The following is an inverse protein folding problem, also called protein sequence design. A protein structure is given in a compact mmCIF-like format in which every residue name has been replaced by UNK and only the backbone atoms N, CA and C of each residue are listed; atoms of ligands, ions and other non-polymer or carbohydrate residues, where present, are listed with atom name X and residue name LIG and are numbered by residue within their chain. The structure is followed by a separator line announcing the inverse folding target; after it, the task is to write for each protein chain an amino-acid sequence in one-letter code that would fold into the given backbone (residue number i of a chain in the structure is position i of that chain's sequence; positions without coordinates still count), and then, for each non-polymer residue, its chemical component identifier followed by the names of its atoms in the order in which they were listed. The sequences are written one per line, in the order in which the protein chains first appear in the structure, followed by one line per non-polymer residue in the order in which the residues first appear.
data_IF_153698099873
#
_entry.id   IF_153698099873
#
_cell.length_a   1.000
_cell.length_b   1.000
_cell.length_c   1.000
_cell.angle_alpha   90.00
_cell.angle_beta   90.00
_cell.angle_gamma   90.00
#
_symmetry.space_group_name_H-M   'P 1'
#
loop_
_entity.id
_entity.type
_entity.pdbx_description
1 polymer ?
#
# COMPACT_ATOMS: atom_id res chain seq x y z
N UNK A 1 16.72 12.81 6.86
CA UNK A 1 15.71 14.19 5.95
C UNK A 1 15.29 14.62 6.91
N UNK A 2 15.05 16.35 6.96
CA UNK A 2 14.12 16.94 7.93
C UNK A 2 12.42 16.53 7.28
N UNK A 3 11.35 16.60 8.52
CA UNK A 3 10.39 16.55 8.44
C UNK A 3 9.67 17.70 8.01
N UNK A 4 8.59 18.08 6.55
CA UNK A 4 8.22 19.19 6.50
C UNK A 4 7.38 19.31 7.63
N UNK A 5 6.11 20.62 7.12
CA UNK A 5 5.30 21.21 8.58
C UNK A 5 4.31 20.79 7.70
N UNK A 6 3.20 19.69 8.31
CA UNK A 6 2.06 19.49 7.89
C UNK A 6 0.98 20.27 8.87
N UNK A 7 1.46 21.02 9.85
CA UNK A 7 0.68 22.01 10.94
C UNK A 7 -0.79 22.83 9.74
N UNK A 8 -1.78 22.29 9.84
CA UNK A 8 -2.92 22.68 9.54
C UNK A 8 -3.28 24.15 9.16
N UNK A 9 -2.90 25.16 10.16
CA UNK A 9 -2.10 26.88 9.65
C UNK A 9 -1.51 26.75 8.58
N UNK A 10 -0.49 25.83 8.57
CA UNK A 10 0.68 26.03 7.24
C UNK A 10 -0.09 25.46 5.90
N UNK A 11 -0.72 24.82 5.85
CA UNK A 11 -1.29 24.09 4.75
C UNK A 11 -2.10 24.83 4.39
N UNK A 12 -3.34 25.29 5.53
CA UNK A 12 -4.50 26.23 5.09
C UNK A 12 -3.96 27.62 4.38
N UNK A 13 -2.78 27.65 4.61
CA UNK A 13 -2.29 29.07 4.22
C UNK A 13 -1.75 29.11 3.09
N UNK A 14 -1.08 27.77 2.49
CA UNK A 14 -0.35 27.71 1.75
C UNK A 14 -1.03 26.86 0.18
N UNK A 15 -1.60 25.66 0.48
CA UNK A 15 -2.15 25.10 -0.31
C UNK A 15 -3.12 25.74 -1.10
N UNK A 16 -3.88 26.92 -0.87
CA UNK A 16 -4.36 27.82 -1.74
C UNK A 16 -4.00 28.58 -2.51
N UNK A 17 -2.69 29.02 -2.06
CA UNK A 17 -2.33 30.11 -3.26
C UNK A 17 -1.25 29.06 -4.36
N UNK A 18 -0.65 27.94 -4.20
CA UNK A 18 -0.17 27.30 -4.79
C UNK A 18 -1.02 26.85 -5.89
N UNK A 19 -2.12 25.88 -5.25
CA UNK A 19 -3.19 25.74 -6.09
C UNK A 19 -3.67 26.88 -7.36
N UNK A 20 -4.06 27.84 -6.93
CA UNK A 20 -4.69 29.35 -7.61
C UNK A 20 -3.58 29.33 -8.74
N UNK A 21 -2.13 29.45 -8.17
CA UNK A 21 -1.38 30.07 -8.84
C UNK A 21 -1.30 29.03 -10.19
N UNK A 22 -0.86 27.49 -9.74
CA UNK A 22 -0.59 26.12 -10.93
C UNK A 22 -1.98 26.40 -11.59
N UNK A 23 -3.42 26.60 -11.53
CA UNK A 23 -4.24 26.37 -12.42
C UNK A 23 -4.79 27.33 -12.37
N UNK A 24 -4.39 28.71 -12.34
CA UNK A 24 -5.04 30.20 -12.51
C UNK A 24 -6.70 30.08 -12.07
N UNK A 25 -6.88 29.30 -11.07
CA UNK A 25 -8.21 29.29 -10.26
C UNK A 25 -8.33 29.44 -9.03
N UNK A 26 -9.06 30.39 -8.64
CA UNK A 26 -9.41 31.11 -7.44
C UNK A 26 -9.55 29.36 -6.37
N UNK A 27 -9.05 28.99 -5.43
CA UNK A 27 -9.56 28.50 -4.39
C UNK A 27 -10.80 28.52 -3.52
N UNK A 28 -11.72 27.87 -3.25
CA UNK A 28 -13.01 28.72 -2.58
C UNK A 28 -13.31 27.82 -1.35
N UNK A 29 -12.82 26.72 -1.45
CA UNK A 29 -13.11 25.57 0.15
C UNK A 29 -11.58 24.81 0.18
N UNK A 30 -11.03 24.66 1.35
CA UNK A 30 -10.38 23.40 1.89
C UNK A 30 -10.77 22.91 3.07
N UNK A 31 -10.92 21.02 2.68
CA UNK A 31 -11.17 20.90 3.69
C UNK A 31 -10.11 19.63 3.69
N UNK A 32 -10.16 19.01 5.10
CA UNK A 32 -9.23 17.90 5.41
C UNK A 32 -9.84 17.00 5.27
N UNK A 33 -9.65 15.81 4.75
CA UNK A 33 -10.46 14.32 4.56
C UNK A 33 -9.68 13.08 4.50
N UNK A 34 -8.73 13.09 5.19
CA UNK A 34 -8.20 12.35 5.54
C UNK A 34 -6.40 12.37 5.69
N UNK A 35 -5.65 11.34 5.94
CA UNK A 35 -4.39 10.76 5.99
C UNK A 35 -3.65 9.65 6.36
N UNK A 36 -2.22 9.64 6.25
CA UNK A 36 -1.84 8.27 6.87
C UNK A 36 0.12 8.60 7.37
N UNK A 37 0.86 7.69 6.98
CA UNK A 37 1.72 7.98 7.79
C UNK A 37 3.01 8.65 7.31
N UNK A 38 2.66 9.09 5.70
CA UNK A 38 3.35 10.28 5.18
C UNK A 38 2.74 11.74 4.73
N UNK A 39 1.24 11.48 4.94
CA UNK A 39 1.01 12.75 4.84
C UNK A 39 -0.68 13.04 4.87
N UNK A 40 -1.08 13.99 4.77
CA UNK A 40 -2.44 14.80 4.90
C UNK A 40 -3.15 15.07 3.49
N UNK A 41 -4.33 14.48 3.29
CA UNK A 41 -4.96 14.94 1.98
C UNK A 41 -6.14 15.56 2.25
N UNK A 42 -6.51 16.62 1.59
CA UNK A 42 -7.69 17.69 1.05
C UNK A 42 -8.28 17.94 0.01
N UNK A 43 -9.26 17.96 0.53
CA UNK A 43 -10.72 18.21 -0.88
C UNK A 43 -10.49 19.73 -0.90
N UNK A 44 -10.08 20.18 -2.20
CA UNK A 44 -9.96 21.27 -2.59
C UNK A 44 -11.02 21.55 -3.41
N UNK A 45 -11.91 23.12 -3.65
CA UNK A 45 -12.67 22.83 -4.47
C UNK A 45 -12.58 24.54 -5.11
N UNK A 46 -12.35 24.42 -6.45
CA UNK A 46 -11.90 25.54 -7.21
C UNK A 46 -13.14 26.46 -7.33
N UNK A 47 -13.26 27.60 -8.52
CA UNK A 47 -13.74 28.48 -8.37
C UNK A 47 -14.21 28.38 -9.68
N UNK A 48 -14.85 27.48 -10.45
CA UNK A 48 -15.31 26.49 -11.67
C UNK A 48 -16.20 25.39 -10.42
N UNK A 49 -16.16 25.24 -9.53
CA UNK A 49 -17.03 24.33 -8.84
C UNK A 49 -16.22 22.85 -9.00
N UNK A 50 -15.15 22.76 -10.08
CA UNK A 50 -14.28 21.61 -10.00
C UNK A 50 -13.58 21.22 -8.57
N UNK A 51 -13.65 19.67 -8.47
CA UNK A 51 -12.87 19.24 -7.05
C UNK A 51 -11.58 18.60 -7.51
N UNK A 52 -10.90 19.04 -6.57
CA UNK A 52 -9.75 18.45 -6.87
C UNK A 52 -9.53 17.91 -5.20
N UNK A 53 -8.35 17.10 -5.49
CA UNK A 53 -7.41 16.16 -4.17
C UNK A 53 -6.13 16.57 -4.13
N UNK A 54 -5.51 16.84 -2.79
CA UNK A 54 -4.18 17.33 -2.64
C UNK A 54 -3.95 16.77 -1.31
N UNK A 55 -2.73 16.40 -1.76
CA UNK A 55 -1.71 15.30 -0.79
C UNK A 55 -0.66 16.29 0.35
N UNK A 56 -0.46 16.56 0.80
CA UNK A 56 0.69 16.85 1.35
C UNK A 56 1.10 16.24 2.05
N UNK A 57 2.89 16.16 1.82
CA UNK A 57 4.09 15.03 2.27
C UNK A 57 4.78 15.58 3.23
N UNK A 58 4.86 14.74 4.53
CA UNK A 58 5.71 14.94 5.47
C UNK A 58 7.69 15.05 5.15
N UNK A 59 8.14 14.15 3.80
CA UNK A 59 9.52 14.22 3.35
C UNK A 59 8.95 14.57 1.38
N UNK A 60 10.50 15.45 1.52
CA UNK A 60 10.50 15.78 0.21
C UNK A 60 10.44 14.36 -0.81
N UNK A 61 10.19 14.56 -2.19
CA UNK A 61 10.47 13.56 -3.23
C UNK A 61 8.95 12.53 -3.37
N UNK A 62 8.35 12.09 -2.24
CA UNK A 62 7.59 11.07 -1.78
C UNK A 62 6.26 11.56 -2.66
N UNK A 63 6.06 12.99 -3.17
CA UNK A 63 4.99 13.30 -4.02
C UNK A 63 5.16 12.67 -5.83
N UNK A 64 6.58 13.11 -6.01
CA UNK A 64 6.73 12.62 -7.47
C UNK A 64 6.67 11.02 -7.38
N UNK A 65 7.28 10.37 -6.56
CA UNK A 65 7.58 8.62 -6.81
C UNK A 65 5.50 8.71 -6.62
N UNK A 66 4.54 9.17 -5.87
CA UNK A 66 3.08 8.54 -5.76
C UNK A 66 2.78 9.23 -7.40
N UNK A 67 2.99 10.44 -7.53
CA UNK A 67 2.73 10.36 -9.28
C UNK A 67 2.72 9.69 -9.92
N UNK A 68 4.18 9.65 -9.70
CA UNK A 68 4.95 8.02 -11.27
C UNK A 68 3.67 6.86 -10.67
N UNK A 69 4.07 6.06 -9.26
CA UNK A 69 3.27 5.21 -9.40
C UNK A 69 1.28 5.36 -9.93
N UNK A 70 0.73 6.59 -9.50
CA UNK A 70 -0.45 6.75 -10.06
C UNK A 70 -0.44 6.92 -11.62
N UNK A 71 0.42 7.46 -12.24
CA UNK A 71 0.34 7.50 -14.14
C UNK A 71 0.94 5.71 -14.42
N UNK A 72 1.72 4.93 -14.17
CA UNK A 72 1.99 3.78 -14.30
C UNK A 72 0.57 2.70 -14.04
N UNK A 73 0.23 2.61 -12.74
CA UNK A 73 -0.91 2.09 -12.19
C UNK A 73 -2.41 2.24 -13.21
N UNK A 74 -2.53 3.26 -13.80
CA UNK A 74 -3.23 3.89 -14.23
C UNK A 74 -3.70 3.58 -15.48
N UNK A 75 -2.79 3.23 -16.46
CA UNK A 75 -2.83 3.13 -17.75
C UNK A 75 -3.60 1.59 -17.83
N UNK A 76 -2.61 0.77 -16.21
CA UNK A 76 -3.00 -0.33 -16.76
C UNK A 76 -4.14 -1.07 -16.16
N UNK A 77 -5.15 -0.30 -15.36
CA UNK A 77 -6.63 -0.89 -14.84
C UNK A 77 -7.85 -0.45 -15.40
N UNK A 78 -8.68 -0.96 -15.58
CA UNK A 78 -10.39 -0.41 -16.25
C UNK A 78 -10.79 0.44 -14.97
N UNK A 79 -10.17 0.39 -13.70
CA UNK A 79 -10.85 0.58 -12.01
C UNK A 79 -9.99 2.12 -12.41
N UNK A 80 -10.91 3.01 -11.85
CA UNK A 80 -10.51 4.70 -11.74
C UNK A 80 -9.70 4.56 -10.74
N UNK A 81 -8.94 5.39 -10.80
CA UNK A 81 -7.38 6.01 -9.97
C UNK A 81 -7.71 7.22 -10.46
N UNK A 82 -7.02 7.84 -9.24
CA UNK A 82 -6.36 9.42 -9.34
C UNK A 82 -5.82 10.08 -9.82
N UNK A 83 -6.22 10.69 -11.43
CA UNK A 83 -5.44 11.61 -12.30
C UNK A 83 -4.21 12.59 -11.64
N UNK A 84 -3.16 12.47 -11.90
CA UNK A 84 -2.33 13.41 -11.49
C UNK A 84 -2.33 14.65 -12.18
N UNK A 85 -2.37 16.09 -11.45
CA UNK A 85 -2.99 17.07 -11.91
C UNK A 85 -1.44 18.05 -12.24
N UNK A 86 -0.56 18.07 -10.59
CA UNK A 86 0.49 18.63 -10.50
C UNK A 86 1.29 17.86 -9.40
N UNK A 87 2.49 18.22 -9.62
CA UNK A 87 3.38 17.70 -8.34
C UNK A 87 4.06 19.41 -8.14
N UNK A 88 4.28 19.51 -6.99
CA UNK A 88 5.10 21.06 -6.26
C UNK A 88 5.75 20.32 -5.34
N UNK A 89 6.99 21.27 -5.04
CA UNK A 89 8.26 21.40 -4.02
C UNK A 89 8.72 22.51 -3.73
N UNK A 90 8.73 22.62 -2.90
CA UNK A 90 9.96 23.98 -2.47
C UNK A 90 10.82 23.47 -1.15
N UNK A 91 10.96 24.21 -0.39
CA UNK A 91 12.13 23.82 0.94
C UNK A 91 10.86 23.77 2.45
N UNK A 92 10.17 23.72 2.11
CA UNK A 92 9.19 23.51 2.94
C UNK A 92 7.87 22.88 2.98
N UNK A 93 7.29 22.45 2.02
CA UNK A 93 6.14 21.66 1.24
C UNK A 93 6.79 21.10 0.31
N UNK A 94 5.83 19.60 -0.25
CA UNK A 94 6.11 18.70 -1.17
C UNK A 94 4.06 18.35 -1.58
N UNK A 95 3.43 18.83 -2.26
CA UNK A 95 2.45 18.51 -2.88
C UNK A 95 2.43 17.52 -3.78
N UNK A 96 0.94 16.75 -3.98
CA UNK A 96 0.38 16.60 -5.21
C UNK A 96 -0.91 16.46 -5.22
N UNK A 97 -1.36 17.50 -6.34
CA UNK A 97 -2.61 17.46 -6.47
C UNK A 97 -3.04 16.13 -8.06
N UNK A 98 -4.05 16.27 -7.26
CA UNK A 98 -5.08 14.73 -8.18
C UNK A 98 -6.49 14.84 -8.34
N UNK A 99 -7.12 14.40 -9.24
CA UNK A 99 -8.45 14.19 -9.83
C UNK A 99 -9.19 14.07 -8.30
N UNK A 100 -10.17 14.40 -7.58
CA UNK A 100 -11.25 13.78 -6.54
C UNK A 100 -11.94 12.49 -6.86
N UNK A 101 -11.44 11.42 -6.42
CA UNK A 101 -12.11 10.14 -6.47
C UNK A 101 -13.42 10.25 -5.30
N UNK A 102 -14.59 9.55 -5.88
CA UNK A 102 -16.14 9.40 -4.88
C UNK A 102 -15.52 8.04 -4.02
N UNK A 103 -16.63 8.39 -3.36
CA UNK A 103 -16.49 7.20 -2.30
C UNK A 103 -16.58 7.40 -1.09
N UNK A 104 -16.10 6.31 0.06
CA UNK A 104 -15.67 5.99 0.99
C UNK A 104 -14.49 4.68 0.97
N UNK A 105 -13.43 4.84 1.61
CA UNK A 105 -12.42 3.59 2.18
C UNK A 105 -13.72 2.70 2.42
N UNK A 106 -13.33 1.81 2.14
CA UNK A 106 -13.73 -0.29 3.10
C UNK A 106 -13.72 -0.36 4.66
N UNK A 107 -12.71 0.57 5.30
CA UNK A 107 -13.04 0.75 6.51
C UNK A 107 -14.24 1.21 7.19
N UNK A 108 -14.97 1.95 6.40
CA UNK A 108 -15.91 2.57 6.76
C UNK A 108 -16.60 1.87 7.43
N UNK A 109 -17.34 1.51 8.78
CA UNK A 109 -18.26 0.76 9.16
C UNK A 109 -19.64 0.24 9.02
N UNK A 110 -19.89 0.97 8.30
CA UNK A 110 -21.18 0.75 7.48
C UNK A 110 -20.79 -0.55 6.19
N UNK A 111 -20.05 -0.92 6.13
CA UNK A 111 -19.74 -1.76 4.96
C UNK A 111 -19.27 -3.38 5.37
N UNK A 112 -18.82 -3.11 6.93
CA UNK A 112 -19.24 -4.58 7.86
C UNK A 112 -20.53 -5.19 7.74
N UNK A 113 -21.20 -4.12 7.93
CA UNK A 113 -23.13 -4.50 7.83
C UNK A 113 -23.56 -5.56 6.43
N UNK A 114 -22.64 -4.98 5.48
CA UNK A 114 -23.36 -5.98 4.13
C UNK A 114 -22.97 -7.58 4.54
N UNK A 115 -24.22 -8.03 3.56
CA UNK A 115 -24.37 -9.16 3.59
C UNK A 115 -23.03 -9.94 2.53
N UNK A 116 -22.84 -11.14 3.21
CA UNK A 116 -21.96 -11.93 2.74
C UNK A 116 -21.73 -12.17 1.05
N UNK A 117 -23.02 -12.10 0.54
CA UNK A 117 -22.95 -11.60 -1.32
C UNK A 117 -22.61 -10.64 -1.58
N UNK A 118 -23.20 -9.23 -1.10
CA UNK A 118 -22.28 -8.32 -1.30
C UNK A 118 -20.89 -7.85 -1.35
N UNK A 119 -20.47 -8.62 -0.13
CA UNK A 119 -19.05 -8.97 0.35
C UNK A 119 -18.28 -9.53 -0.94
N UNK A 120 -18.47 -10.96 -1.47
CA UNK A 120 -18.18 -11.37 -2.25
C UNK A 120 -18.47 -11.00 -3.72
N UNK A 121 -19.45 -10.23 -4.34
CA UNK A 121 -19.26 -9.45 -5.43
C UNK A 121 -18.48 -8.06 -5.04
N UNK A 122 -18.26 -7.46 -4.17
CA UNK A 122 -17.15 -6.45 -3.95
C UNK A 122 -16.12 -7.13 -4.27
N UNK A 123 -15.61 -8.32 -3.74
CA UNK A 123 -14.18 -9.06 -3.48
C UNK A 123 -13.86 -9.10 -5.10
N UNK A 124 -14.97 -9.70 -5.83
CA UNK A 124 -14.60 -10.17 -7.24
C UNK A 124 -14.40 -8.80 -8.38
N UNK A 125 -14.94 -7.59 -7.79
CA UNK A 125 -14.18 -6.70 -8.96
C UNK A 125 -13.01 -6.05 -8.53
N UNK A 126 -13.22 -6.30 -6.85
CA UNK A 126 -11.40 -5.65 -6.53
C UNK A 126 -10.49 -6.39 -6.94
N UNK A 127 -10.58 -7.83 -7.07
CA UNK A 127 -9.91 -9.02 -7.61
C UNK A 127 -9.40 -8.95 -8.85
N UNK A 128 -10.58 -8.74 -9.92
CA UNK A 128 -10.88 -8.82 -11.40
C UNK A 128 -9.40 -7.25 -11.56
N UNK A 129 -9.84 -5.58 -11.19
CA UNK A 129 -9.26 -5.01 -11.36
C UNK A 129 -7.47 -5.39 -11.06
N UNK A 130 -7.19 -5.80 -9.98
CA UNK A 130 -5.74 -5.89 -9.52
C UNK A 130 -5.04 -7.24 -10.34
N UNK A 131 -6.11 -7.88 -10.75
CA UNK A 131 -5.86 -8.78 -11.75
C UNK A 131 -5.08 -7.96 -12.95
N UNK A 132 -5.87 -7.26 -13.52
CA UNK A 132 -5.25 -6.60 -14.83
C UNK A 132 -4.15 -6.05 -14.82
N UNK A 133 -3.33 -5.19 -13.19
CA UNK A 133 -2.46 -5.14 -13.25
C UNK A 133 -0.87 -6.44 -13.54
N UNK A 134 -1.90 -7.40 -12.49
CA UNK A 134 -0.76 -8.91 -12.50
C UNK A 134 -0.74 -9.30 -13.90
N UNK A 135 -1.24 -9.07 -15.05
CA UNK A 135 -1.02 -9.14 -15.89
C UNK A 135 -0.52 -8.52 -16.84
N UNK A 136 -0.09 -7.60 -16.57
CA UNK A 136 1.43 -6.59 -17.01
C UNK A 136 2.55 -6.88 -16.86
N UNK A 137 3.64 -7.56 -17.50
CA UNK A 137 4.78 -8.33 -17.03
C UNK A 137 5.92 -7.70 -17.54
N UNK A 138 6.93 -7.43 -16.94
CA UNK A 138 7.84 -7.33 -17.23
C UNK A 138 9.40 -8.06 -17.55
N UNK A 139 10.24 -7.75 -18.02
CA UNK A 139 11.98 -8.73 -18.30
C UNK A 139 13.01 -8.81 -16.60
N UNK A 140 12.53 -8.07 -15.69
CA UNK A 140 13.31 -7.99 -15.08
C UNK A 140 12.53 -7.59 -13.51
N UNK A 141 12.54 -7.87 -12.14
CA UNK A 141 11.87 -7.27 -10.99
C UNK A 141 12.75 -5.89 -10.75
N UNK A 142 12.37 -5.03 -9.72
CA UNK A 142 12.74 -3.98 -8.96
C UNK A 142 11.12 -2.94 -9.48
N UNK A 143 11.84 -1.48 -9.35
CA UNK A 143 11.60 -0.62 -9.14
C UNK A 143 10.67 -0.03 -10.48
N UNK A 144 9.63 0.54 -10.22
CA UNK A 144 9.08 0.68 -11.83
C UNK A 144 9.54 1.59 -12.63
N UNK A 145 10.67 2.72 -12.30
CA UNK A 145 11.51 3.15 -13.49
C UNK A 145 13.33 2.33 -13.98
N UNK A 146 13.43 1.33 -13.47
CA UNK A 146 14.69 1.13 -13.14
C UNK A 146 14.87 -0.49 -12.37
N UNK A 147 13.82 -1.38 -13.14
CA UNK A 147 14.16 -2.69 -13.04
C UNK A 147 15.76 -3.45 -13.33
N UNK A 148 16.33 -4.06 -12.44
CA UNK A 148 17.43 -4.65 -12.07
C UNK A 148 17.52 -6.29 -12.21
N UNK A 149 17.14 -6.75 -11.36
CA UNK A 149 17.50 -7.95 -10.41
C UNK A 149 16.39 -9.31 -11.69
N UNK A 150 17.08 -10.23 -11.60
CA UNK A 150 16.53 -11.39 -12.49
C UNK A 150 15.58 -12.29 -12.02
N UNK A 151 15.89 -12.35 -10.67
CA UNK A 151 14.55 -13.25 -9.97
C UNK A 151 14.12 -12.53 -8.87
N UNK A 152 13.32 -12.56 -8.32
CA UNK A 152 12.11 -12.28 -7.50
C UNK A 152 13.13 -12.38 -5.88
N UNK A 153 13.82 -13.44 -5.49
CA UNK A 153 14.52 -13.46 -4.18
C UNK A 153 15.59 -12.98 -4.06
N UNK A 154 16.21 -12.62 -5.41
CA UNK A 154 17.81 -11.78 -5.01
C UNK A 154 17.07 -10.61 -4.76
N UNK A 155 16.32 -9.75 -5.44
CA UNK A 155 15.40 -8.23 -5.06
C UNK A 155 15.11 -8.38 -3.60
N UNK A 156 14.17 -9.46 -3.23
CA UNK A 156 13.85 -9.37 -1.86
C UNK A 156 14.53 -9.62 -1.09
N UNK A 157 15.42 -10.30 -0.97
CA UNK A 157 16.65 -10.52 0.22
C UNK A 157 17.74 -9.28 -0.04
N UNK A 158 17.82 -8.54 -1.22
CA UNK A 158 19.03 -7.57 -1.08
C UNK A 158 17.63 -6.12 -0.32
N UNK A 159 17.11 -6.02 -1.34
CA UNK A 159 15.95 -4.44 -1.19
C UNK A 159 15.34 -4.72 0.05
N UNK A 160 14.87 -5.56 0.21
CA UNK A 160 13.34 -5.70 1.28
C UNK A 160 14.18 -6.20 3.16
N UNK A 161 14.15 -7.82 2.85
CA UNK A 161 14.41 -8.66 3.87
C UNK A 161 15.97 -8.47 4.94
N UNK A 162 17.06 -7.92 4.56
CA UNK A 162 18.38 -8.25 5.15
C UNK A 162 17.95 -6.49 5.65
N UNK A 163 17.62 -5.39 4.95
CA UNK A 163 17.23 -3.74 5.78
C UNK A 163 16.70 -4.00 6.65
N UNK A 164 15.59 -4.43 6.82
CA UNK A 164 14.06 -4.96 7.69
C UNK A 164 14.94 -5.85 8.78
N UNK A 165 15.89 -6.83 8.54
CA UNK A 165 15.97 -7.67 9.63
C UNK A 165 17.14 -6.99 10.73
N UNK A 166 18.48 -5.97 9.80
CA UNK A 166 19.33 -5.40 10.73
C UNK A 166 18.65 -3.81 11.11
N UNK A 167 18.11 -3.13 10.84
CA UNK A 167 17.18 -2.16 11.12
C UNK A 167 16.60 -2.81 12.47
N UNK A 168 15.83 -4.45 12.38
CA UNK A 168 15.02 -4.80 14.01
C UNK A 168 15.80 -5.55 14.90
N UNK A 169 17.30 -6.06 14.32
CA UNK A 169 17.82 -6.44 15.65
C UNK A 169 18.84 -5.40 16.06
N UNK A 170 18.65 -3.80 16.00
CA UNK A 170 19.09 -2.83 16.07
C UNK A 170 18.04 -1.99 17.28
N UNK A 171 16.97 -2.38 16.81
CA UNK A 171 15.79 -2.16 18.10
C UNK A 171 15.50 -3.13 19.18
N UNK A 172 15.81 -4.24 18.44
CA UNK A 172 15.78 -5.32 19.82
C UNK A 172 16.74 -5.25 20.53
N UNK A 173 17.99 -4.95 20.26
CA UNK A 173 19.25 -4.67 20.82
C UNK A 173 18.87 -3.23 21.96
N UNK A 174 18.09 -2.51 21.36
CA UNK A 174 18.10 -1.12 22.32
C UNK A 174 16.20 -1.08 23.11
N UNK A 175 15.65 -2.54 23.38
CA UNK A 175 14.68 -3.04 23.65
C UNK A 175 13.28 -2.22 23.29
N UNK A 176 13.54 -1.93 21.79
CA UNK A 176 12.57 -1.39 21.37
C UNK A 176 11.67 -2.15 20.80
N UNK A 177 11.88 -3.67 20.16
CA UNK A 177 11.57 -4.59 19.48
C UNK A 177 11.42 -6.16 20.24
N UNK A 178 10.12 -6.34 20.68
CA UNK A 178 10.58 -8.17 21.35
C UNK A 178 11.08 -8.84 20.73
N UNK A 179 12.20 -9.62 21.53
CA UNK A 179 12.88 -10.54 21.03
C UNK A 179 12.07 -11.73 20.48
N UNK A 180 10.84 -12.35 21.69
CA UNK A 180 10.13 -13.36 20.81
C UNK A 180 9.49 -12.71 19.56
N UNK A 181 9.35 -11.61 19.42
CA UNK A 181 8.96 -11.28 17.81
C UNK A 181 10.05 -11.17 16.80
N UNK A 182 11.48 -10.56 17.21
CA UNK A 182 12.41 -11.26 16.39
C UNK A 182 13.12 -12.64 16.11
N UNK A 183 12.86 -13.49 17.08
CA UNK A 183 13.38 -14.99 16.98
C UNK A 183 11.93 -15.43 15.71
N UNK A 184 10.72 -15.20 16.20
CA UNK A 184 10.37 -15.06 14.90
C UNK A 184 10.60 -15.24 13.53
N UNK A 185 10.49 -13.69 13.42
CA UNK A 185 10.94 -13.42 12.03
C UNK A 185 12.64 -13.83 11.56
N UNK A 186 13.96 -14.59 12.65
CA UNK A 186 14.70 -15.29 12.16
C UNK A 186 14.31 -16.48 11.52
N UNK A 187 13.33 -17.20 12.28
CA UNK A 187 13.39 -18.67 12.16
C UNK A 187 12.29 -18.44 10.60
N UNK A 188 11.19 -17.82 10.49
CA UNK A 188 10.74 -17.41 9.42
C UNK A 188 11.50 -17.32 8.28
N UNK A 189 12.77 -16.39 7.96
CA UNK A 189 13.60 -16.01 7.72
C UNK A 189 14.09 -16.94 6.92
N UNK A 190 14.66 -18.31 7.79
CA UNK A 190 15.61 -19.50 7.74
C UNK A 190 14.60 -20.42 6.35
N UNK A 191 13.24 -20.79 7.05
CA UNK A 191 12.57 -21.13 6.67
C UNK A 191 11.74 -20.73 4.97
N UNK A 192 12.02 -19.72 4.75
CA UNK A 192 11.66 -18.58 3.33
C UNK A 192 12.86 -19.13 2.90
N UNK A 193 14.29 -19.14 2.98
CA UNK A 193 15.63 -19.24 2.32
C UNK A 193 15.82 -20.60 1.64
N UNK A 194 14.92 -21.41 2.49
CA UNK A 194 14.71 -22.35 2.15
C UNK A 194 14.11 -23.16 1.21
N UNK A 195 13.05 -22.12 0.88
CA UNK A 195 12.13 -22.34 -0.22
C UNK A 195 12.98 -22.59 -1.25
N UNK A 196 12.13 -23.51 -2.68
CA UNK A 196 12.25 -23.57 -3.94
C UNK A 196 12.03 -22.00 -4.41
N UNK A 197 12.99 -21.78 -5.31
CA UNK A 197 13.42 -20.41 -5.95
C UNK A 197 12.10 -20.28 -7.34
N UNK A 198 11.07 -20.29 -6.66
CA UNK A 198 9.69 -20.57 -7.96
C UNK A 198 10.14 -19.26 -9.01
N UNK A 199 10.24 -19.91 -10.22
CA UNK A 199 10.47 -18.84 -11.65
C UNK A 199 9.23 -18.26 -11.87
N UNK A 200 8.84 -17.07 -11.33
CA UNK A 200 7.59 -16.27 -11.65
C UNK A 200 7.99 -14.80 -12.75
N UNK A 201 7.03 -14.69 -13.39
CA UNK A 201 7.64 -13.36 -13.85
C UNK A 201 7.33 -12.34 -13.30
N UNK A 202 7.94 -10.75 -13.11
CA UNK A 202 7.36 -9.80 -12.88
C UNK A 202 6.52 -9.60 -13.07
N UNK A 203 5.54 -8.85 -12.40
CA UNK A 203 4.30 -8.25 -12.68
C UNK A 203 4.34 -6.86 -11.98
N UNK A 204 3.06 -6.29 -12.66
CA UNK A 204 3.29 -4.98 -11.82
C UNK A 204 2.02 -4.89 -10.65
N UNK A 205 2.50 -4.42 -9.65
CA UNK A 205 1.62 -4.47 -8.28
C UNK A 205 1.57 -2.82 -8.22
N UNK A 206 0.58 -2.82 -6.94
CA UNK A 206 0.30 -1.86 -6.41
C UNK A 206 0.85 -1.02 -5.08
N UNK A 207 1.09 -2.53 -4.41
CA UNK A 207 2.42 -2.74 -3.26
C UNK A 207 1.50 -1.85 -2.13
N UNK A 208 0.41 -1.56 -2.16
CA UNK A 208 -0.38 -1.20 -0.44
C UNK A 208 -1.58 -1.53 -0.65
N UNK A 209 -2.09 -2.70 -1.54
CA UNK A 209 -3.41 -3.19 -1.48
C UNK A 209 -4.50 -3.60 -0.51
N UNK A 210 -4.34 -2.51 0.26
CA UNK A 210 -5.23 -2.62 1.62
C UNK A 210 -6.95 -1.90 1.72
N UNK A 211 -7.51 -2.33 2.22
CA UNK A 211 -8.78 -1.94 2.27
C UNK A 211 -9.02 -0.03 2.85
N UNK A 212 -8.21 0.57 3.17
CA UNK A 212 -7.87 1.93 3.51
C UNK A 212 -7.68 2.33 1.57
N UNK A 213 -7.22 1.76 0.70
CA UNK A 213 -6.88 2.02 0.16
C UNK A 213 -7.94 1.69 -1.55
N UNK A 214 -9.11 1.33 -0.91
CA UNK A 214 -9.94 0.57 -2.07
C UNK A 214 -11.18 1.12 -1.79
N UNK A 215 -12.02 2.15 -2.51
CA UNK A 215 -12.73 3.44 -2.80
C UNK A 215 -14.29 2.24 -2.65
N UNK A 216 -15.05 2.25 -2.21
CA UNK A 216 -16.60 1.81 -2.50
C UNK A 216 -17.74 2.89 -2.14
N UNK A 217 -18.74 2.87 -3.54
CA UNK A 217 -19.89 3.45 -2.83
C UNK A 217 -21.00 3.30 -2.01
N UNK A 218 -21.31 4.50 -0.98
CA UNK A 218 -21.67 3.88 0.36
C UNK A 218 -22.96 3.12 0.28
N UNK A 219 -23.49 3.06 -1.00
CA UNK A 219 -25.07 2.69 -0.94
C UNK A 219 -24.93 1.61 -1.75
N UNK A 220 -24.53 0.92 -2.94
CA UNK A 220 -24.41 0.28 -3.08
C UNK A 220 -23.37 -1.00 -3.24
N UNK A 221 -21.99 -0.27 -2.39
CA UNK A 221 -21.10 -1.04 -2.17
C UNK A 221 -20.05 -1.88 -3.47
N UNK A 222 -20.46 -1.05 -4.56
CA UNK A 222 -19.79 -1.46 -5.15
C UNK A 222 -18.40 -0.41 -5.11
N UNK A 223 -17.20 -1.08 -5.85
CA UNK A 223 -15.99 -0.60 -6.46
C UNK A 223 -16.17 0.56 -6.57
N UNK A 224 -15.93 1.74 -6.55
CA UNK A 224 -15.43 2.98 -7.05
C UNK A 224 -14.39 3.06 -7.97
N UNK A 225 -13.14 3.12 -7.33
CA UNK A 225 -11.50 3.37 -7.00
C UNK A 225 -10.53 2.39 -6.28
N UNK A 226 -9.28 2.55 -6.98
CA UNK A 226 -7.86 2.42 -6.07
C UNK A 226 -7.17 3.74 -5.64
N UNK A 227 -6.73 3.93 -4.79
CA UNK A 227 -5.83 5.22 -4.25
C UNK A 227 -4.77 4.75 -3.33
N UNK A 228 -3.84 5.88 -3.29
CA UNK A 228 -2.43 5.66 -2.85
C UNK A 228 -1.57 4.19 -2.95
N UNK A 229 -1.34 3.91 -4.11
CA UNK A 229 -0.12 3.27 -4.28
C UNK A 229 1.09 3.74 -3.08
N UNK A 230 1.77 2.85 -3.38
CA UNK A 230 2.83 2.70 -2.45
C UNK A 230 3.53 1.65 -2.61
N UNK A 231 4.67 1.87 -2.37
CA UNK A 231 5.91 0.82 -3.13
C UNK A 231 5.94 0.13 -4.51
N UNK A 232 4.78 0.33 -5.06
CA UNK A 232 4.47 -0.38 -6.77
C UNK A 232 6.00 -0.45 -7.45
N UNK A 233 5.78 -1.39 -8.08
CA UNK A 233 7.14 -2.18 -8.57
C UNK A 233 6.98 -3.53 -9.26
N UNK A 234 7.60 -3.95 -10.09
CA UNK A 234 7.33 -5.19 -10.41
C UNK A 234 8.42 -6.27 -9.80
N UNK A 235 7.17 -6.67 -9.30
CA UNK A 235 7.23 -7.66 -8.08
C UNK A 235 6.95 -9.34 -8.92
N UNK A 236 6.89 -10.10 -7.65
CA UNK A 236 6.56 -11.70 -7.64
C UNK A 236 4.97 -11.22 -7.10
N UNK A 237 3.67 -11.41 -8.00
CA UNK A 237 2.61 -11.36 -7.28
C UNK A 237 2.01 -11.47 -5.78
N UNK A 238 3.04 -12.40 -5.12
CA UNK A 238 2.61 -13.25 -3.73
C UNK A 238 2.90 -12.23 -3.29
N UNK A 239 3.55 -11.00 -3.81
CA UNK A 239 4.21 -9.76 -2.66
C UNK A 239 3.14 -9.07 -2.47
N UNK A 240 1.96 -8.45 -3.17
CA UNK A 240 1.54 -7.59 -3.16
C UNK A 240 0.16 -8.14 -2.12
N UNK A 241 -0.26 -9.20 -1.94
CA UNK A 241 -1.32 -10.31 -1.53
C UNK A 241 -0.77 -9.99 -0.06
N UNK A 242 -0.04 -9.97 0.61
CA UNK A 242 -0.09 -9.83 2.02
C UNK A 242 -0.87 -8.25 2.32
N UNK A 243 -0.93 -7.83 1.59
CA UNK A 243 -1.86 -5.95 2.24
C UNK A 243 -3.78 -6.36 1.91
N UNK A 244 -3.88 -7.58 0.92
CA UNK A 244 -5.55 -8.12 1.55
C UNK A 244 -5.98 -8.36 2.31
N UNK A 245 -4.91 -9.06 3.32
CA UNK A 245 -5.22 -9.36 4.47
C UNK A 245 -4.95 -8.43 5.62
N UNK A 246 -4.07 -7.54 5.30
CA UNK A 246 -4.06 -6.22 6.26
C UNK A 246 -5.12 -5.55 6.71
N UNK A 247 -5.37 -4.86 7.64
CA UNK A 247 -6.44 -4.18 7.95
C UNK A 247 -7.88 -4.57 8.29
N UNK A 248 -7.69 -6.00 8.59
CA UNK A 248 -8.91 -7.16 8.17
C UNK A 248 -9.84 -7.17 6.77
N UNK A 249 -9.08 -6.85 5.77
CA UNK A 249 -9.16 -7.85 4.29
C UNK A 249 -9.93 -8.88 4.00
N UNK A 250 -9.69 -9.79 5.35
CA UNK A 250 -10.14 -11.10 5.11
C UNK A 250 -11.53 -11.08 5.57
N UNK A 251 -11.93 -9.76 5.95
CA UNK A 251 -13.78 -10.06 6.82
C UNK A 251 -14.25 -9.43 5.09
N UNK A 252 -13.68 -9.40 3.93
CA UNK A 252 -14.28 -8.59 2.04
C UNK A 252 -13.66 -10.05 1.69
N UNK A 253 -13.21 -11.29 2.23
CA UNK A 253 -12.67 -12.49 1.63
C UNK A 253 -11.75 -12.01 0.58
N UNK A 254 -10.91 -10.67 0.24
CA UNK A 254 -10.05 -10.18 -0.48
C UNK A 254 -8.80 -11.71 -1.03
N UNK A 255 -8.80 -11.89 0.15
CA UNK A 255 -7.18 -12.78 -0.09
C UNK A 255 -7.60 -14.36 -0.73
N UNK A 256 -9.10 -15.03 -0.40
CA UNK A 256 -9.59 -15.79 -0.70
C UNK A 256 -10.26 -16.19 -2.31
N UNK A 257 -10.70 -14.78 -2.40
CA UNK A 257 -10.98 -14.05 -3.80
C UNK A 257 -10.15 -14.59 -4.74
N UNK A 258 -8.80 -13.83 -4.61
CA UNK A 258 -7.71 -13.85 -5.44
C UNK A 258 -7.55 -15.14 -5.52
N UNK A 259 -7.38 -16.31 -4.99
CA UNK A 259 -6.95 -17.87 -4.92
C UNK A 259 -8.13 -18.43 -5.38
N UNK A 260 -9.06 -18.17 -5.69
CA UNK A 260 -10.47 -18.55 -6.74
C UNK A 260 -10.51 -18.66 -7.84
N UNK A 261 -9.40 -17.10 -8.06
CA UNK A 261 -9.51 -16.98 -9.65
C UNK A 261 -7.54 -17.12 -10.48
N UNK A 262 -6.89 -17.30 -9.34
CA UNK A 262 -5.88 -17.90 -9.60
C UNK A 262 -4.72 -18.56 -8.90
N UNK A 263 -4.15 -19.25 -9.75
CA UNK A 263 -3.51 -20.49 -8.85
C UNK A 263 -2.25 -19.70 -8.16
N UNK A 264 -2.19 -20.13 -7.21
CA UNK A 264 -0.92 -19.86 -6.30
C UNK A 264 0.54 -20.75 -6.49
N UNK A 265 1.25 -20.41 -5.83
CA UNK A 265 2.09 -21.43 -5.54
C UNK A 265 1.88 -22.08 -3.94
N UNK A 266 2.91 -23.56 -3.90
CA UNK A 266 2.74 -24.83 -3.33
C UNK A 266 2.72 -23.30 -1.85
N UNK A 267 3.43 -22.57 -1.82
CA UNK A 267 4.22 -21.99 -0.44
C UNK A 267 3.22 -20.58 -0.23
N UNK A 268 2.66 -20.89 -1.18
CA UNK A 268 1.74 -19.01 -1.27
C UNK A 268 1.77 -18.24 0.18
N UNK A 269 0.83 -19.46 1.12
CA UNK A 269 -0.10 -18.88 2.29
C UNK A 269 1.20 -18.66 2.93
N UNK A 270 2.09 -19.25 3.35
CA UNK A 270 3.24 -19.11 3.93
C UNK A 270 4.68 -18.11 3.75
N UNK A 271 4.32 -17.64 2.31
CA UNK A 271 5.58 -16.50 1.38
C UNK A 271 4.21 -15.18 1.88
N UNK A 272 3.14 -15.35 2.15
CA UNK A 272 2.42 -14.11 2.17
C UNK A 272 2.21 -13.61 3.49
N UNK A 273 2.18 -15.00 4.37
CA UNK A 273 2.08 -14.05 5.94
C UNK A 273 3.48 -13.74 6.61
N UNK A 274 4.39 -14.30 5.72
CA UNK A 274 6.03 -13.83 5.78
C UNK A 274 6.37 -12.45 5.44
N UNK A 275 5.84 -11.95 4.50
CA UNK A 275 5.82 -10.89 3.35
C UNK A 275 5.20 -9.82 4.93
N UNK A 276 3.95 -10.00 4.93
CA UNK A 276 3.16 -9.59 6.16
C UNK A 276 3.54 -8.84 7.68
N UNK A 277 4.17 -10.22 7.93
CA UNK A 277 4.69 -10.07 9.22
C UNK A 277 6.41 -8.90 9.09
N UNK A 278 6.93 -9.44 8.35
CA UNK A 278 8.32 -8.22 7.58
C UNK A 278 8.17 -6.82 7.61
N UNK A 279 6.50 -6.57 6.32
CA UNK A 279 5.93 -5.18 6.30
C UNK A 279 5.82 -4.38 7.67
N UNK A 280 5.19 -5.16 8.37
CA UNK A 280 4.13 -4.55 9.62
C UNK A 280 5.61 -4.74 10.99
N UNK A 281 6.28 -5.43 10.85
CA UNK A 281 7.41 -5.38 11.84
C UNK A 281 8.75 -4.47 11.48
N UNK A 282 8.63 -3.78 10.19
CA UNK A 282 9.44 -2.57 9.42
C UNK A 282 8.72 -1.79 9.75
N UNK A 283 7.67 -0.79 10.16
CA UNK A 283 6.47 -0.02 10.17
C UNK A 283 7.02 0.35 11.62
N UNK A 284 8.41 -0.16 12.45
CA UNK A 284 8.75 0.75 13.91
C UNK A 284 9.68 1.24 13.22
N UNK A 285 10.38 0.84 12.01
CA UNK A 285 11.79 1.72 11.85
C UNK A 285 10.90 2.79 11.38
N UNK A 286 9.62 2.97 10.60
CA UNK A 286 9.63 3.89 9.84
C UNK A 286 9.19 4.84 10.36
N UNK A 287 7.86 4.56 11.35
CA UNK A 287 6.97 4.88 12.02
C UNK A 287 7.26 5.27 13.54
N UNK A 288 8.11 4.66 14.39
CA UNK A 288 8.37 4.41 15.64
C UNK A 288 7.43 3.99 16.36
N UNK A 289 6.49 3.54 15.74
CA UNK A 289 4.88 2.67 17.16
C UNK A 289 5.69 1.44 17.22
N UNK A 290 5.10 1.48 18.78
CA UNK A 290 5.50 0.37 19.27
C UNK A 290 3.57 -0.44 19.44
N UNK A 291 3.90 -2.16 18.63
CA UNK A 291 3.33 -3.15 19.13
C UNK A 291 1.70 -2.67 18.46
N UNK A 292 1.60 -2.62 16.97
CA UNK A 292 0.33 -2.15 16.39
C UNK A 292 -0.50 -3.89 16.85
N UNK A 293 -1.88 -3.95 16.73
CA UNK A 293 -2.77 -5.08 16.57
C UNK A 293 -2.86 -5.80 15.21
N UNK A 294 -1.71 -5.32 14.41
CA UNK A 294 -1.92 -5.82 12.82
C UNK A 294 0.05 -6.48 13.40
N UNK A 295 0.40 -6.22 13.58
CA UNK A 295 1.82 -6.66 13.89
C UNK A 295 1.60 -7.89 14.64
N UNK A 296 0.95 -8.07 15.52
CA UNK A 296 -0.07 -9.43 16.58
C UNK A 296 -0.36 -10.30 15.52
N UNK A 297 -1.25 -10.01 14.90
CA UNK A 297 -2.21 -10.52 13.86
C UNK A 297 -1.42 -11.12 12.78
N UNK A 298 -0.60 -10.49 12.43
CA UNK A 298 0.84 -10.52 10.92
C UNK A 298 1.34 -11.72 12.09
N UNK A 299 2.13 -11.47 12.90
CA UNK A 299 2.71 -12.88 13.24
C UNK A 299 2.07 -13.67 13.80
N UNK A 300 0.80 -13.75 14.41
CA UNK A 300 -0.06 -15.33 14.77
C UNK A 300 -0.14 -15.88 13.31
N UNK A 301 -0.58 -14.91 12.24
CA UNK A 301 -0.52 -15.95 11.13
C UNK A 301 0.87 -16.71 10.74
N UNK A 302 2.11 -15.54 10.52
CA UNK A 302 3.04 -16.06 10.44
C UNK A 302 3.04 -17.69 10.84
N UNK A 303 3.30 -17.50 13.05
CA UNK A 303 3.34 -18.97 13.56
C UNK A 303 3.02 -19.72 12.78
N UNK A 304 1.40 -19.30 12.83
CA UNK A 304 0.46 -20.68 12.15
C UNK A 304 1.14 -21.35 11.15
N UNK A 305 1.61 -20.80 9.72
CA UNK A 305 1.83 -21.07 8.28
C UNK A 305 3.09 -21.07 8.07
N UNK A 306 4.16 -20.94 9.71
CA UNK A 306 5.19 -21.55 9.61
C UNK A 306 5.59 -23.23 10.46
N UNK A 307 4.44 -23.27 11.78
CA UNK A 307 3.97 -24.44 11.98
C UNK A 307 3.69 -25.46 11.00
N UNK A 308 2.69 -24.83 9.95
CA UNK A 308 2.40 -26.32 8.93
C UNK A 308 3.50 -26.53 7.88
N UNK A 309 4.51 -25.36 7.58
CA UNK A 309 5.43 -25.83 7.09
C UNK A 309 6.19 -26.90 7.23
N UNK A 310 7.05 -26.75 8.89
CA UNK A 310 7.30 -27.54 9.17
C UNK A 310 6.88 -29.03 9.82
N UNK A 311 5.91 -29.06 9.62
CA UNK A 311 5.09 -30.64 9.50
C UNK A 311 4.66 -31.00 7.82
N UNK A 312 5.54 -30.30 6.76
CA UNK A 312 4.91 -31.26 5.93
C UNK A 312 6.38 -31.95 4.93
#
# INVERSE_FOLDING_TARGET
MNKLNLSDKHIFLTVPNIVSEKLNQKVTSIKYVGGGSFGKVYKVVLGNGDIIAVKAYLLQENQRQEAEQLRVLGKHTSVKMPDVIFTYEDDKTALLAMTFVPGKNVLNPLFLLKSKSQKQKFADEVISGMLEWHSVTNKKFGELSNPIYDNWYDYYITEKQQPILDGLKKLEKEGKFPSESFQLLLDATEAFNKLPVENTSPVLIHGDMNIMNIMADIHSFNLTAFIDPCDSMWADREYDLFQLRNMWGDLFNLYSTYKSKYQLSKYADFRVAYYGAMHESSMRMRVGHSGSVLELLCNNRLRKELKKLNSM
#
